data_IF_086265532006
#
_entry.id   IF_086265532006
#
_cell.length_a   1.000
_cell.length_b   1.000
_cell.length_c   1.000
_cell.angle_alpha   90.00
_cell.angle_beta   90.00
_cell.angle_gamma   90.00
#
_symmetry.space_group_name_H-M   'P 1'
#
loop_
_entity.id
_entity.type
_entity.pdbx_description
1 polymer ?
#
# COMPACT_ATOMS: atom_id res chain seq x y z
N UNK A 1 30.89 -19.02 -6.27
CA UNK A 1 29.27 -19.55 -5.80
C UNK A 1 28.69 -20.76 -6.21
N UNK A 2 28.68 -22.04 -5.47
CA UNK A 2 27.71 -23.20 -6.00
C UNK A 2 26.94 -23.44 -5.15
N UNK A 3 25.72 -23.78 -5.36
CA UNK A 3 24.77 -24.45 -4.66
C UNK A 3 23.39 -25.30 -5.49
N UNK A 4 22.20 -25.85 -4.80
CA UNK A 4 21.13 -26.12 -5.42
C UNK A 4 20.18 -25.81 -4.09
N UNK A 5 19.04 -24.89 -4.67
CA UNK A 5 18.62 -25.08 -3.68
C UNK A 5 16.86 -25.14 -4.58
N UNK A 6 15.96 -25.70 -3.28
CA UNK A 6 14.56 -25.86 -3.82
C UNK A 6 13.65 -24.40 -4.49
N UNK A 7 13.07 -24.85 -5.82
CA UNK A 7 12.75 -24.20 -6.36
C UNK A 7 11.60 -23.04 -5.95
N UNK A 8 10.64 -23.79 -4.71
CA UNK A 8 9.62 -22.84 -3.81
C UNK A 8 10.24 -22.11 -3.57
N UNK A 9 10.77 -21.83 -2.40
CA UNK A 9 11.63 -21.08 -1.60
C UNK A 9 12.81 -19.90 -2.87
N UNK A 10 13.20 -20.33 -3.38
CA UNK A 10 13.60 -19.45 -4.47
C UNK A 10 12.87 -18.62 -5.19
N UNK A 11 11.83 -18.91 -5.59
CA UNK A 11 10.60 -18.27 -6.27
C UNK A 11 10.00 -17.30 -5.07
N UNK A 12 9.50 -18.00 -4.64
CA UNK A 12 9.13 -17.14 -3.20
C UNK A 12 9.48 -16.09 -2.86
N UNK A 13 10.85 -16.27 -2.49
CA UNK A 13 12.18 -14.80 -2.27
C UNK A 13 12.37 -14.12 -3.59
N UNK A 14 12.30 -14.69 -4.58
CA UNK A 14 12.75 -13.50 -5.72
C UNK A 14 11.53 -12.96 -5.85
N UNK A 15 9.84 -13.52 -5.98
CA UNK A 15 8.34 -12.40 -5.56
C UNK A 15 8.27 -11.62 -4.53
N UNK A 16 9.01 -11.46 -3.31
CA UNK A 16 9.25 -10.80 -2.61
C UNK A 16 10.56 -9.53 -2.84
N UNK A 17 11.65 -9.84 -3.32
CA UNK A 17 12.21 -8.61 -3.52
C UNK A 17 11.92 -8.27 -5.21
N UNK A 18 11.51 -8.68 -5.60
CA UNK A 18 11.07 -8.26 -7.28
C UNK A 18 10.27 -6.96 -7.33
N UNK A 19 9.54 -6.94 -5.46
CA UNK A 19 8.52 -5.46 -5.36
C UNK A 19 9.57 -4.10 -5.25
N UNK A 20 11.08 -4.31 -4.81
CA UNK A 20 12.02 -3.30 -4.92
C UNK A 20 12.89 -2.92 -6.18
N UNK A 21 12.19 -3.78 -7.58
CA UNK A 21 12.97 -3.51 -8.73
C UNK A 21 11.92 -2.76 -9.51
N UNK A 22 12.72 -0.87 -10.00
CA UNK A 22 12.10 -0.11 -10.92
C UNK A 22 12.33 -0.52 -12.18
N UNK A 23 11.76 -0.24 -12.85
CA UNK A 23 11.54 -0.30 -14.36
C UNK A 23 12.37 0.51 -15.24
N UNK A 24 12.55 2.02 -14.04
CA UNK A 24 13.28 3.61 -15.03
C UNK A 24 14.39 3.47 -13.97
N UNK A 25 14.89 2.45 -13.50
CA UNK A 25 16.26 3.03 -12.96
C UNK A 25 17.29 3.49 -13.77
N UNK A 26 18.18 4.40 -13.24
CA UNK A 26 18.96 5.26 -13.60
C UNK A 26 20.48 4.88 -13.37
N UNK A 27 20.69 3.67 -12.32
CA UNK A 27 21.62 2.75 -11.91
C UNK A 27 21.21 1.42 -12.41
N UNK A 28 22.27 1.21 -13.29
CA UNK A 28 21.86 -0.28 -13.68
C UNK A 28 21.92 -1.39 -13.07
N UNK A 29 23.01 -1.65 -12.19
CA UNK A 29 23.15 -2.17 -11.14
C UNK A 29 21.92 -2.73 -10.24
N UNK A 30 20.83 -1.83 -10.18
CA UNK A 30 19.40 -2.24 -8.97
C UNK A 30 18.50 -2.51 -10.16
N UNK A 31 18.66 -2.85 -11.60
CA UNK A 31 18.04 -3.48 -11.96
C UNK A 31 17.98 -4.93 -11.90
N UNK A 32 19.10 -5.19 -10.98
CA UNK A 32 19.54 -6.77 -10.58
C UNK A 32 19.04 -7.17 -9.69
N UNK A 33 18.71 -8.56 -8.92
CA UNK A 33 18.93 -8.92 -8.28
C UNK A 33 20.07 -9.33 -7.73
N UNK A 34 20.15 -8.91 -6.39
CA UNK A 34 21.78 -9.45 -5.57
C UNK A 34 22.24 -10.34 -5.17
N UNK A 35 22.25 -11.74 -4.85
CA UNK A 35 22.59 -13.10 -4.22
C UNK A 35 23.47 -12.73 -3.70
N UNK A 36 23.26 -13.10 -2.22
CA UNK A 36 24.78 -13.96 -1.07
C UNK A 36 24.32 -15.27 -0.59
N UNK A 37 25.07 -15.61 -1.05
CA UNK A 37 25.27 -17.14 -0.10
C UNK A 37 26.39 -17.62 0.27
N UNK A 38 26.09 -17.65 2.14
CA UNK A 38 26.86 -17.88 2.96
C UNK A 38 26.77 -18.99 3.59
N UNK A 39 27.19 -19.94 5.03
CA UNK A 39 27.14 -20.85 5.60
C UNK A 39 26.07 -21.15 6.38
N UNK A 40 25.12 -19.85 6.46
CA UNK A 40 23.65 -19.68 7.03
C UNK A 40 22.27 -20.10 6.31
N UNK A 41 22.82 -19.87 4.84
CA UNK A 41 21.71 -19.62 4.21
C UNK A 41 22.47 -18.93 2.85
N UNK A 42 20.71 -18.25 2.12
CA UNK A 42 20.99 -17.29 0.78
C UNK A 42 19.88 -16.23 1.01
N UNK A 43 21.04 -15.01 0.79
CA UNK A 43 19.57 -14.03 0.72
C UNK A 43 20.33 -13.18 -0.38
N UNK A 44 18.53 -12.70 -1.29
CA UNK A 44 18.20 -11.98 -2.09
C UNK A 44 18.38 -10.39 -1.43
N UNK A 45 18.77 -9.50 -2.29
CA UNK A 45 18.37 -8.13 -2.16
C UNK A 45 17.86 -7.45 -3.28
N UNK A 46 17.06 -6.94 -3.32
CA UNK A 46 17.02 -6.26 -4.57
C UNK A 46 16.54 -4.26 -4.03
N UNK A 47 16.38 -3.29 -4.45
CA UNK A 47 16.52 -2.06 -4.25
C UNK A 47 16.01 -0.80 -5.47
N UNK A 48 15.09 0.07 -5.67
CA UNK A 48 15.29 1.23 -6.18
C UNK A 48 15.42 2.33 -5.73
N UNK A 49 16.15 2.28 -4.46
CA UNK A 49 16.56 4.01 -3.84
C UNK A 49 15.47 4.37 -2.93
N UNK A 50 14.07 4.05 -2.34
CA UNK A 50 13.16 4.17 -2.38
C UNK A 50 12.79 2.95 -1.43
N UNK A 51 12.85 1.96 -1.99
CA UNK A 51 12.48 0.90 -1.17
C UNK A 51 13.49 -0.20 -1.37
N UNK A 52 14.14 -0.93 -0.20
CA UNK A 52 14.99 -2.05 -0.12
C UNK A 52 14.34 -3.56 0.16
N UNK A 53 14.43 -4.24 -0.17
CA UNK A 53 13.56 -5.88 0.07
C UNK A 53 15.21 -6.71 0.24
N UNK A 54 15.40 -7.68 1.70
CA UNK A 54 16.11 -8.66 1.50
C UNK A 54 15.22 -9.91 1.92
N UNK A 55 15.52 -10.99 1.12
CA UNK A 55 14.73 -12.00 1.92
C UNK A 55 15.82 -13.58 2.32
N UNK A 56 15.36 -13.66 3.20
CA UNK A 56 16.62 -14.89 3.55
C UNK A 56 16.10 -16.17 3.34
N UNK A 57 16.71 -17.34 2.64
CA UNK A 57 16.28 -18.32 3.06
C UNK A 57 17.60 -19.16 2.97
N UNK A 58 17.04 -20.00 4.47
CA UNK A 58 17.76 -20.56 5.53
C UNK A 58 18.37 -21.90 4.34
N UNK A 59 19.45 -22.50 5.34
CA UNK A 59 19.86 -23.86 4.95
C UNK A 59 18.70 -24.61 5.20
N UNK A 60 17.90 -25.02 6.16
CA UNK A 60 17.50 -26.02 6.40
C UNK A 60 16.07 -25.20 7.56
N UNK A 61 14.51 -25.81 6.62
CA UNK A 61 13.56 -25.45 7.27
C UNK A 61 12.89 -26.36 7.56
N UNK A 62 12.02 -26.63 9.19
CA UNK A 62 11.34 -27.53 9.40
C UNK A 62 11.71 -29.01 9.35
N UNK A 63 13.27 -29.19 9.19
CA UNK A 63 13.90 -30.18 8.81
C UNK A 63 14.06 -31.04 7.19
N UNK A 64 13.61 -29.78 7.11
CA UNK A 64 13.35 -29.86 5.25
C UNK A 64 15.29 -29.57 4.89
N UNK A 65 16.25 -29.95 4.07
CA UNK A 65 16.97 -28.74 3.91
C UNK A 65 16.78 -28.57 2.41
N UNK A 66 16.77 -27.25 2.95
CA UNK A 66 16.15 -26.12 1.15
C UNK A 66 17.77 -25.88 0.23
N UNK A 67 18.78 -25.41 0.71
CA UNK A 67 20.18 -25.11 0.33
C UNK A 67 21.07 -26.39 0.70
N UNK A 68 21.88 -27.11 -0.51
CA UNK A 68 23.16 -27.93 -0.67
C UNK A 68 23.97 -26.76 -1.10
N UNK A 69 24.46 -25.94 -0.49
CA UNK A 69 25.90 -25.37 -0.48
C UNK A 69 27.16 -25.89 -0.58
N UNK A 70 27.55 -26.09 -1.97
CA UNK A 70 29.21 -26.07 -1.96
C UNK A 70 29.98 -25.32 -2.16
N UNK A 71 29.81 -23.94 -2.24
CA UNK A 71 30.46 -22.92 -2.49
C UNK A 71 30.11 -21.46 -2.22
N UNK A 72 30.36 -20.70 -1.30
CA UNK A 72 30.10 -19.66 -0.28
C UNK A 72 30.65 -18.31 -1.73
N UNK A 73 29.73 -17.36 -1.92
CA UNK A 73 30.04 -16.23 -3.09
C UNK A 73 28.85 -15.55 -3.04
N UNK A 74 28.73 -14.54 -3.93
CA UNK A 74 27.51 -13.39 -4.69
C UNK A 74 27.94 -13.34 -5.71
N UNK A 75 26.37 -12.93 -6.24
CA UNK A 75 26.27 -12.36 -7.90
C UNK A 75 25.13 -11.41 -7.88
N UNK A 76 25.36 -10.65 -8.59
CA UNK A 76 23.96 -9.82 -8.57
C UNK A 76 23.39 -9.95 -10.49
N UNK A 77 21.96 -10.98 -10.28
CA UNK A 77 21.36 -11.21 -11.95
C UNK A 77 21.20 -10.50 -12.75
N UNK A 78 20.59 -10.05 -13.81
CA UNK A 78 19.59 -9.28 -14.35
C UNK A 78 18.48 -9.70 -14.06
N UNK A 79 17.24 -8.75 -13.07
CA UNK A 79 15.69 -9.12 -12.25
C UNK A 79 15.24 -9.60 -13.69
N UNK A 80 15.24 -8.92 -15.06
CA UNK A 80 14.22 -9.33 -16.05
C UNK A 80 14.10 -10.34 -17.00
N UNK A 81 15.39 -11.11 -16.59
CA UNK A 81 15.33 -12.54 -16.68
C UNK A 81 15.28 -13.54 -16.25
N UNK A 82 16.25 -13.05 -14.91
CA UNK A 82 16.04 -14.20 -13.88
C UNK A 82 14.94 -14.58 -13.26
N UNK A 83 13.99 -13.52 -12.81
CA UNK A 83 12.53 -13.35 -12.34
C UNK A 83 11.90 -15.03 -13.30
N UNK A 84 11.59 -14.25 -14.58
CA UNK A 84 11.14 -15.20 -15.74
C UNK A 84 11.54 -16.44 -15.76
N UNK A 85 12.89 -17.18 -15.79
CA UNK A 85 13.79 -17.75 -15.63
C UNK A 85 12.82 -18.80 -15.09
N UNK A 86 13.14 -18.91 -13.24
CA UNK A 86 13.18 -19.21 -12.06
C UNK A 86 11.88 -19.98 -12.16
N UNK A 87 10.61 -19.11 -12.41
CA UNK A 87 9.32 -19.28 -12.52
C UNK A 87 9.17 -20.19 -13.59
N UNK A 88 9.77 -20.48 -14.59
CA UNK A 88 9.54 -21.76 -15.55
C UNK A 88 10.54 -22.91 -16.08
N UNK A 89 10.88 -23.22 -14.75
CA UNK A 89 12.34 -24.25 -14.31
C UNK A 89 11.19 -25.43 -14.42
N UNK A 90 11.71 -26.31 -14.88
CA UNK A 90 10.50 -27.83 -15.14
C UNK A 90 10.60 -28.51 -13.59
N UNK A 91 12.21 -28.23 -12.89
CA UNK A 91 12.63 -29.02 -11.39
C UNK A 91 12.07 -28.39 -10.61
N UNK A 92 11.82 -29.41 -9.58
CA UNK A 92 11.87 -28.66 -8.24
C UNK A 92 13.15 -28.26 -7.34
N UNK A 93 14.11 -28.66 -8.03
CA UNK A 93 15.68 -28.34 -7.84
C UNK A 93 16.05 -27.35 -8.53
N UNK A 94 16.97 -26.25 -8.26
CA UNK A 94 17.62 -25.12 -8.91
C UNK A 94 18.90 -25.52 -8.72
N UNK A 95 20.07 -25.53 -9.78
CA UNK A 95 21.37 -25.45 -9.57
C UNK A 95 21.64 -24.26 -9.62
N UNK A 96 22.79 -23.41 -8.95
CA UNK A 96 23.52 -22.44 -9.52
C UNK A 96 24.62 -22.31 -9.31
N UNK A 97 25.33 -22.15 -9.93
CA UNK A 97 27.01 -22.16 -9.98
C UNK A 97 27.69 -20.42 -10.86
N UNK A 98 28.01 -20.26 -10.22
CA UNK A 98 28.59 -18.46 -10.92
C UNK A 98 30.28 -18.82 -10.81
N UNK A 99 30.96 -18.63 -11.68
CA UNK A 99 32.06 -18.91 -11.96
C UNK A 99 33.00 -17.46 -12.31
N UNK A 100 34.25 -17.25 -12.72
CA UNK A 100 35.10 -15.82 -12.91
C UNK A 100 34.04 -15.22 -13.78
N UNK A 101 34.42 -13.64 -13.70
CA UNK A 101 33.94 -12.54 -14.82
C UNK A 101 32.09 -12.90 -14.52
N UNK A 102 31.37 -13.08 -13.09
CA UNK A 102 29.99 -13.66 -12.65
C UNK A 102 29.45 -14.40 -13.67
N UNK A 103 30.20 -15.21 -14.46
CA UNK A 103 28.96 -16.02 -15.76
C UNK A 103 28.74 -16.97 -14.34
N UNK A 104 27.20 -17.27 -14.76
CA UNK A 104 26.18 -17.96 -14.13
C UNK A 104 25.82 -19.02 -14.66
N UNK A 105 25.62 -20.16 -14.65
CA UNK A 105 24.68 -21.36 -15.08
C UNK A 105 23.70 -22.12 -14.26
N UNK A 106 23.03 -21.71 -14.53
CA UNK A 106 21.17 -22.38 -13.70
C UNK A 106 20.85 -23.20 -14.58
N UNK A 107 20.81 -24.57 -13.57
CA UNK A 107 20.13 -26.05 -14.11
C UNK A 107 18.83 -26.29 -13.44
N UNK A 108 17.94 -26.62 -14.03
CA UNK A 108 16.72 -27.42 -13.28
C UNK A 108 16.50 -28.85 -14.57
N UNK A 109 16.18 -30.18 -13.84
CA UNK A 109 16.34 -30.89 -14.86
C UNK A 109 17.25 -30.91 -16.03
N UNK A 110 16.43 -31.14 -17.24
CA UNK A 110 17.20 -31.00 -18.70
C UNK A 110 17.37 -29.70 -19.23
N UNK A 111 17.22 -28.40 -18.19
CA UNK A 111 17.27 -27.20 -18.46
C UNK A 111 18.42 -26.50 -18.24
N UNK A 112 19.20 -25.94 -18.96
CA UNK A 112 20.70 -25.49 -18.56
C UNK A 112 20.47 -24.29 -19.55
N UNK A 113 20.74 -22.35 -18.55
CA UNK A 113 20.39 -21.76 -19.08
C UNK A 113 21.66 -21.03 -18.68
N UNK A 114 22.56 -20.16 -18.89
CA UNK A 114 23.64 -19.29 -18.69
C UNK A 114 23.26 -17.50 -19.44
N UNK A 115 23.44 -17.04 -18.05
CA UNK A 115 23.27 -15.42 -17.62
C UNK A 115 24.90 -14.73 -17.23
N UNK A 116 25.07 -13.52 -18.00
CA UNK A 116 26.28 -13.01 -17.26
C UNK A 116 25.56 -11.72 -16.63
N UNK A 117 26.28 -11.93 -15.19
CA UNK A 117 25.40 -11.40 -13.63
C UNK A 117 26.53 -10.05 -14.03
N UNK A 118 26.40 -9.03 -12.95
CA UNK A 118 27.08 -7.79 -12.35
C UNK A 118 28.03 -8.27 -10.86
N UNK A 119 28.72 -7.60 -11.05
CA UNK A 119 29.57 -7.51 -10.07
C UNK A 119 28.65 -6.83 -8.46
N UNK A 120 29.08 -8.17 -7.68
CA UNK A 120 28.28 -7.70 -6.02
C UNK A 120 28.44 -6.11 -5.43
N UNK A 121 29.78 -6.36 -5.37
CA UNK A 121 30.66 -5.06 -4.75
C UNK A 121 30.63 -3.76 -4.91
N UNK A 122 29.56 -3.13 -6.63
CA UNK A 122 29.10 -2.64 -6.76
C UNK A 122 27.70 -2.22 -6.29
N UNK A 123 27.00 -2.78 -5.99
CA UNK A 123 25.21 -2.96 -5.59
C UNK A 123 25.57 -2.16 -3.79
N UNK A 124 24.68 -1.61 -3.86
CA UNK A 124 24.53 -0.45 -2.34
C UNK A 124 24.49 -1.52 -1.35
N UNK A 125 24.93 -0.62 -0.43
CA UNK A 125 25.44 -1.40 0.76
C UNK A 125 23.74 -1.27 1.85
N UNK A 126 23.07 -2.31 2.21
CA UNK A 126 21.78 -1.73 3.01
C UNK A 126 22.20 -1.25 4.34
N UNK A 127 21.72 0.12 4.40
CA UNK A 127 22.10 0.51 5.90
C UNK A 127 21.59 0.03 6.89
N UNK A 128 22.71 -0.15 8.03
CA UNK A 128 22.41 -0.29 9.16
C UNK A 128 21.18 0.78 10.09
N UNK A 129 20.02 0.06 10.54
CA UNK A 129 19.07 0.78 11.21
C UNK A 129 19.63 0.98 13.20
N UNK A 130 19.61 2.12 13.04
CA UNK A 130 19.91 2.00 15.10
C UNK A 130 18.26 1.64 15.77
N UNK A 131 17.94 0.67 16.18
CA UNK A 131 16.83 0.15 16.79
C UNK A 131 16.33 1.21 18.19
N UNK A 132 16.16 2.56 18.03
CA UNK A 132 16.36 3.57 19.02
C UNK A 132 14.38 3.22 19.41
N UNK A 133 13.59 3.39 18.15
CA UNK A 133 12.21 3.17 18.07
C UNK A 133 11.44 2.65 17.30
N UNK A 134 10.70 1.78 18.02
CA UNK A 134 10.19 0.38 17.64
C UNK A 134 9.08 0.24 17.92
N UNK A 135 7.66 -0.40 16.79
CA UNK A 135 7.02 -1.27 18.13
C UNK A 135 6.47 -2.38 16.90
N UNK A 136 5.65 -2.87 17.72
CA UNK A 136 4.81 -4.37 17.07
C UNK A 136 3.40 -4.02 16.83
N UNK A 137 3.13 -4.63 15.15
CA UNK A 137 1.45 -4.56 14.83
C UNK A 137 1.51 -5.65 14.21
N UNK A 138 0.22 -6.31 14.15
CA UNK A 138 -0.04 -7.13 13.95
C UNK A 138 -0.11 -7.24 12.24
N UNK A 139 0.13 -8.06 11.37
CA UNK A 139 0.21 -8.14 10.10
C UNK A 139 -1.06 -7.85 9.09
N UNK A 140 -1.97 -8.31 9.90
CA UNK A 140 -3.77 -7.80 9.06
C UNK A 140 -3.89 -6.59 9.56
N UNK A 141 -4.11 -6.02 10.64
CA UNK A 141 -4.01 -4.65 10.82
C UNK A 141 -3.23 -3.94 10.03
N UNK A 142 -1.95 -4.47 9.83
CA UNK A 142 -1.12 -2.76 9.03
C UNK A 142 -1.70 -3.12 7.90
N UNK A 143 -1.52 -4.01 7.19
CA UNK A 143 -2.56 -4.05 5.42
C UNK A 143 -4.09 -3.73 5.65
N UNK A 144 -4.96 -3.38 6.74
CA UNK A 144 -6.25 -2.93 6.89
C UNK A 144 -5.97 -1.43 7.10
N UNK A 145 -5.12 -1.19 7.38
CA UNK A 145 -4.75 0.88 8.11
C UNK A 145 -4.33 0.72 6.73
N UNK A 146 -3.28 0.30 6.05
CA UNK A 146 -2.61 0.77 4.67
C UNK A 146 -4.18 0.93 3.46
N UNK A 147 -4.38 -0.71 3.61
CA UNK A 147 -6.03 -0.41 2.55
C UNK A 147 -7.07 0.48 2.81
N UNK A 148 -7.40 0.88 4.06
CA UNK A 148 -8.30 1.89 4.25
C UNK A 148 -7.51 3.37 4.25
N UNK A 149 -6.50 3.90 3.75
CA UNK A 149 -5.62 4.67 3.65
C UNK A 149 -5.23 5.16 2.48
N UNK A 150 -4.00 4.07 1.67
CA UNK A 150 -3.40 4.49 0.74
C UNK A 150 -4.31 4.88 -0.60
N UNK A 151 -5.32 4.81 -1.31
CA UNK A 151 -6.00 5.13 -1.87
C UNK A 151 -5.92 6.52 -1.96
N UNK A 152 -6.07 7.42 -1.26
CA UNK A 152 -6.35 8.73 -0.68
C UNK A 152 -5.20 9.63 -0.80
N UNK A 153 -4.22 8.94 -0.82
CA UNK A 153 -2.44 9.60 -1.76
C UNK A 153 -2.33 10.41 -2.83
N UNK A 154 -1.99 11.47 -2.41
CA UNK A 154 -1.58 12.37 -4.08
C UNK A 154 -0.79 11.66 -4.87
N UNK A 155 -1.47 11.85 -6.35
CA UNK A 155 -0.50 11.21 -7.55
C UNK A 155 0.29 11.66 -7.95
N UNK A 156 0.23 13.43 -7.60
CA UNK A 156 0.80 14.95 -8.11
C UNK A 156 2.20 14.74 -7.09
N UNK A 157 3.43 14.51 -8.27
CA UNK A 157 5.12 14.48 -7.54
C UNK A 157 5.68 15.79 -7.25
N UNK A 158 4.57 17.01 -7.42
CA UNK A 158 5.17 18.20 -7.64
C UNK A 158 4.70 18.38 -5.84
N UNK A 159 4.01 17.51 -5.12
CA UNK A 159 4.15 17.97 -3.33
C UNK A 159 4.46 16.19 -2.96
N UNK A 160 5.44 15.91 -3.06
CA UNK A 160 5.92 14.77 -2.59
C UNK A 160 5.27 14.46 -1.51
N UNK A 161 5.50 15.15 -0.37
CA UNK A 161 5.05 14.57 1.50
C UNK A 161 3.30 14.58 0.94
N UNK A 162 2.82 14.86 0.44
CA UNK A 162 1.49 13.95 -0.30
C UNK A 162 1.16 12.85 -0.82
N UNK A 163 2.35 12.26 -1.23
CA UNK A 163 2.50 10.83 -2.04
C UNK A 163 2.07 9.73 -0.70
N UNK A 164 2.64 10.47 0.44
CA UNK A 164 3.03 9.38 1.35
C UNK A 164 1.31 9.55 2.53
N UNK A 165 1.46 8.83 3.43
CA UNK A 165 1.20 8.07 4.34
C UNK A 165 1.17 8.82 5.19
N UNK A 166 1.22 9.51 6.20
CA UNK A 166 1.43 9.92 7.54
C UNK A 166 1.05 9.09 8.42
N UNK A 167 2.18 8.89 9.32
CA UNK A 167 1.90 7.92 10.42
C UNK A 167 2.37 8.80 11.74
N UNK A 168 1.67 8.78 12.41
CA UNK A 168 1.84 9.49 14.24
C UNK A 168 1.31 8.52 14.90
N UNK A 169 2.15 8.48 16.37
CA UNK A 169 1.91 7.69 17.27
C UNK A 169 1.85 8.46 18.71
N UNK A 170 0.85 8.61 19.48
CA UNK A 170 0.67 9.66 20.59
C UNK A 170 -0.02 8.53 21.55
N UNK A 171 0.40 9.08 22.95
CA UNK A 171 -0.73 8.12 23.77
C UNK A 171 -1.14 6.61 23.47
N UNK A 172 -0.50 6.31 23.27
CA UNK A 172 -0.60 4.68 22.73
C UNK A 172 -1.26 3.94 21.38
N UNK A 173 -1.41 5.50 20.33
CA UNK A 173 -2.39 5.29 19.18
C UNK A 173 -1.34 5.69 17.79
N UNK A 174 -1.94 4.43 16.97
CA UNK A 174 -1.73 4.87 15.74
C UNK A 174 -2.67 5.52 15.16
N UNK A 175 -2.05 6.61 13.64
CA UNK A 175 -2.77 7.20 13.02
C UNK A 175 -2.36 6.97 12.08
N UNK A 176 -3.02 6.64 10.63
CA UNK A 176 -2.76 6.95 9.15
C UNK A 176 -3.55 7.86 8.83
N UNK A 177 -2.86 8.80 8.30
CA UNK A 177 -3.47 10.09 7.71
C UNK A 177 -2.98 10.11 6.30
N UNK A 178 -3.91 10.35 4.88
CA UNK A 178 -3.74 10.53 3.94
C UNK A 178 -4.27 11.74 3.11
N UNK A 179 -3.47 12.26 2.17
CA UNK A 179 -4.43 13.54 1.63
C UNK A 179 -4.09 14.14 0.41
N UNK A 180 -5.11 14.32 -0.87
CA UNK A 180 -4.83 14.34 -1.97
C UNK A 180 -5.21 16.05 -1.97
N UNK A 181 -5.68 17.06 -1.11
CA UNK A 181 -6.24 18.39 -1.70
C UNK A 181 -7.54 18.43 -1.63
N UNK A 182 -8.66 17.02 -1.99
CA UNK A 182 -9.87 16.60 -2.47
C UNK A 182 -10.27 16.04 -2.11
N UNK A 183 -9.52 14.96 -1.09
CA UNK A 183 -9.99 13.85 -0.28
C UNK A 183 -8.89 13.59 0.75
N UNK A 184 -9.70 12.99 1.99
CA UNK A 184 -8.97 12.72 3.22
C UNK A 184 -9.19 11.18 3.50
N UNK A 185 -8.14 10.19 4.10
CA UNK A 185 -8.37 9.43 4.66
C UNK A 185 -7.80 9.23 6.11
N UNK A 186 -8.23 8.56 6.78
CA UNK A 186 -7.79 8.46 8.23
C UNK A 186 -7.95 7.59 9.20
N UNK A 187 -7.24 6.35 9.43
CA UNK A 187 -7.62 5.43 10.39
C UNK A 187 -6.61 5.59 11.61
N UNK A 188 -7.38 5.45 12.97
CA UNK A 188 -6.55 5.63 13.97
C UNK A 188 -6.90 3.70 14.85
N UNK A 189 -5.84 3.30 15.44
CA UNK A 189 -6.11 2.36 16.54
C UNK A 189 -5.28 2.56 17.24
N UNK A 190 -5.39 1.35 18.49
CA UNK A 190 -4.83 1.31 19.49
C UNK A 190 -3.19 0.53 19.64
N UNK A 191 -2.26 0.75 20.10
CA UNK A 191 -1.08 0.08 19.84
C UNK A 191 -0.29 -0.27 21.03
N UNK A 192 -0.01 -1.64 21.47
CA UNK A 192 1.25 -1.53 22.46
C UNK A 192 2.44 -1.20 22.27
N UNK A 193 2.94 -0.31 23.02
CA UNK A 193 3.70 0.88 22.90
C UNK A 193 4.72 0.71 24.03
N UNK A 194 6.55 1.10 23.92
CA UNK A 194 6.73 1.63 24.84
C UNK A 194 5.99 3.09 25.86
N UNK A 195 6.03 3.25 26.86
CA UNK A 195 5.78 4.48 27.41
C UNK A 195 6.06 6.19 26.79
N UNK A 196 5.16 6.66 26.56
CA UNK A 196 6.31 8.06 26.55
C UNK A 196 6.15 8.00 25.10
N UNK A 197 6.35 6.49 24.20
CA UNK A 197 6.77 7.19 22.39
C UNK A 197 6.45 7.79 21.55
N UNK A 198 6.38 8.44 21.08
CA UNK A 198 5.91 9.99 20.36
C UNK A 198 6.38 9.78 18.48
N UNK A 199 6.25 9.65 17.98
CA UNK A 199 6.16 9.63 16.36
C UNK A 199 5.26 10.40 15.66
N UNK A 200 5.73 11.85 15.21
CA UNK A 200 5.03 13.12 14.57
C UNK A 200 5.99 12.83 12.59
N UNK A 201 5.32 13.54 12.06
CA UNK A 201 5.76 13.41 11.00
C UNK A 201 6.43 12.44 10.27
N UNK A 202 5.81 11.22 10.38
CA UNK A 202 6.57 10.68 9.53
C UNK A 202 5.77 10.04 8.46
N UNK A 203 6.41 10.60 7.32
CA UNK A 203 5.31 9.84 6.29
C UNK A 203 5.95 8.77 4.84
N UNK A 204 5.24 8.06 4.86
CA UNK A 204 5.82 6.60 3.77
C UNK A 204 5.10 6.62 2.48
N UNK A 205 5.51 6.71 1.84
CA UNK A 205 4.89 6.72 0.02
C UNK A 205 3.54 5.98 0.18
N UNK A 206 2.87 5.98 -0.73
CA UNK A 206 1.68 5.00 -0.76
C UNK A 206 1.81 3.94 -1.54
N UNK A 207 2.74 4.45 -2.48
CA UNK A 207 3.44 3.54 -3.40
C UNK A 207 4.12 1.86 -2.67
N UNK A 208 4.67 3.10 -1.78
CA UNK A 208 6.04 1.55 -0.92
C UNK A 208 4.85 0.92 0.02
N UNK A 209 3.80 1.40 0.35
CA UNK A 209 3.17 1.15 1.56
C UNK A 209 2.01 -0.16 0.62
N UNK A 210 1.67 -0.14 -0.42
CA UNK A 210 0.85 -1.21 -1.11
C UNK A 210 1.75 -2.37 -1.42
N UNK A 211 3.14 -2.01 -2.18
CA UNK A 211 4.17 -3.06 -2.05
C UNK A 211 4.70 -3.95 -0.87
N UNK A 212 4.71 -3.33 0.33
CA UNK A 212 4.53 -3.62 1.36
C UNK A 212 3.29 -4.79 1.91
N UNK A 213 2.00 -4.14 1.68
CA UNK A 213 0.82 -4.97 2.03
C UNK A 213 0.49 -5.90 1.45
N UNK A 214 1.58 -6.15 0.05
CA UNK A 214 1.04 -7.89 -0.84
C UNK A 214 2.26 -8.81 -0.13
N UNK A 215 3.31 -8.74 0.47
CA UNK A 215 4.22 -9.45 0.99
C UNK A 215 3.95 -9.79 2.99
N UNK A 216 3.00 -8.67 3.51
CA UNK A 216 2.90 -8.85 4.85
C UNK A 216 1.85 -10.21 4.78
N UNK A 217 2.45 -11.37 5.81
CA UNK A 217 2.13 -12.23 5.84
C UNK A 217 0.22 -12.40 6.10
N UNK A 218 -0.50 -13.35 5.62
CA UNK A 218 -1.94 -13.38 5.56
C UNK A 218 -2.38 -14.15 7.24
N UNK A 219 -1.64 -14.64 7.79
CA UNK A 219 -1.72 -14.72 8.96
C UNK A 219 -1.50 -13.98 10.12
N UNK A 220 -2.01 -13.26 11.22
CA UNK A 220 -2.09 -12.60 12.61
C UNK A 220 -0.59 -12.59 13.16
N UNK A 221 0.50 -12.41 12.48
CA UNK A 221 1.97 -12.23 12.80
C UNK A 221 2.41 -10.21 13.13
N UNK A 222 2.90 -10.92 14.22
CA UNK A 222 3.39 -9.69 14.63
C UNK A 222 4.41 -9.03 13.78
N UNK A 223 4.83 -8.20 13.18
CA UNK A 223 5.61 -7.41 12.33
C UNK A 223 6.22 -6.45 13.39
N UNK A 224 7.83 -6.15 13.04
CA UNK A 224 8.55 -4.77 14.20
C UNK A 224 8.78 -4.09 13.37
N UNK A 225 8.21 -2.89 13.15
CA UNK A 225 8.62 -1.58 12.46
C UNK A 225 9.15 -0.57 13.45
N UNK A 226 10.02 -0.35 12.90
CA UNK A 226 11.91 0.40 13.17
C UNK A 226 11.36 1.29 12.68
N UNK A 227 11.63 2.58 13.73
CA UNK A 227 11.89 4.15 13.27
C UNK A 227 12.96 4.65 12.82
N UNK A 228 13.76 4.84 11.58
CA UNK A 228 15.17 5.81 11.95
C UNK A 228 14.82 7.09 11.44
N UNK A 229 16.33 8.29 11.16
CA UNK A 229 15.79 9.76 11.00
C UNK A 229 15.14 9.61 9.67
N UNK A 230 15.32 8.94 8.89
CA UNK A 230 14.83 8.83 6.93
C UNK A 230 14.67 7.89 6.41
N UNK A 231 14.44 6.61 7.44
CA UNK A 231 14.26 5.65 6.86
C UNK A 231 13.16 4.41 7.95
N UNK A 232 12.71 3.57 7.59
CA UNK A 232 11.23 2.98 8.03
C UNK A 232 12.16 1.37 8.09
N UNK A 233 11.95 0.28 8.89
CA UNK A 233 12.10 -0.81 8.29
C UNK A 233 11.00 -1.91 9.07
N UNK A 234 10.47 -2.44 8.25
CA UNK A 234 9.50 -3.69 8.60
C UNK A 234 10.44 -5.29 8.89
N UNK A 235 10.52 -5.65 9.87
CA UNK A 235 11.01 -6.90 9.98
C UNK A 235 10.12 -7.77 10.32
N UNK A 236 10.32 -8.97 9.45
CA UNK A 236 9.07 -9.74 8.96
C UNK A 236 10.17 -11.10 9.08
N UNK A 237 9.44 -12.56 9.73
CA UNK A 237 10.82 -13.74 9.77
C UNK A 237 12.27 -13.97 9.06
N UNK A 238 11.83 -13.90 7.40
CA UNK A 238 12.81 -14.03 6.70
C UNK A 238 12.88 -12.91 5.50
N UNK A 239 12.73 -11.58 5.90
CA UNK A 239 12.17 -10.66 4.80
C UNK A 239 12.63 -9.39 5.92
N UNK A 240 13.63 -8.42 5.14
CA UNK A 240 13.45 -7.07 5.69
C UNK A 240 13.09 -6.23 4.34
N UNK A 241 12.41 -5.45 5.17
CA UNK A 241 11.34 -4.30 3.67
C UNK A 241 12.11 -2.76 4.65
N UNK A 242 12.89 -2.57 3.70
CA UNK A 242 13.35 -1.18 4.16
C UNK A 242 12.76 0.03 3.43
N UNK A 243 11.93 1.35 3.55
CA UNK A 243 11.74 2.31 2.81
C UNK A 243 12.40 3.63 3.90
N UNK A 244 12.11 4.36 2.52
CA UNK A 244 12.54 5.73 2.65
C UNK A 244 11.29 6.26 3.54
N UNK A 245 11.55 7.71 4.58
CA UNK A 245 11.03 8.48 4.34
C UNK A 245 10.80 9.79 3.80
N UNK A 246 9.60 10.28 3.65
CA UNK A 246 9.30 11.31 2.54
C UNK A 246 9.93 12.02 3.18
N UNK A 247 10.59 13.35 2.54
CA UNK A 247 11.17 14.64 3.07
C UNK A 247 10.05 15.71 3.34
N UNK A 248 10.04 16.66 3.90
CA UNK A 248 8.74 17.99 4.47
C UNK A 248 7.84 17.53 5.46
N UNK A 249 7.17 18.79 5.69
CA UNK A 249 6.11 18.63 6.66
C UNK A 249 4.88 17.97 6.29
N UNK A 250 4.23 17.31 6.80
CA UNK A 250 2.96 16.98 6.40
C UNK A 250 1.92 18.08 6.84
N UNK A 251 0.89 18.52 5.80
CA UNK A 251 -0.12 19.58 6.35
C UNK A 251 -0.97 19.33 7.28
N UNK A 252 -1.18 19.90 8.27
CA UNK A 252 -1.95 19.64 9.63
C UNK A 252 -3.53 19.68 8.94
N UNK A 253 -3.83 18.47 9.36
CA UNK A 253 -5.66 18.31 8.76
C UNK A 253 -6.87 18.14 10.09
N UNK A 254 -6.05 18.49 10.94
CA UNK A 254 -7.20 18.33 11.71
C UNK A 254 -7.92 19.19 11.79
N UNK A 255 -7.95 20.67 11.45
CA UNK A 255 -9.29 21.55 10.87
C UNK A 255 -10.17 20.91 9.92
N UNK A 256 -9.79 20.16 9.12
CA UNK A 256 -10.31 20.07 8.25
C UNK A 256 -11.53 19.40 8.74
N UNK A 257 -11.81 18.60 9.67
CA UNK A 257 -12.62 17.31 10.20
C UNK A 257 -13.36 18.58 11.22
N UNK A 258 -15.18 18.79 10.63
CA UNK A 258 -15.75 19.35 11.46
C UNK A 258 -16.26 18.46 13.19
N UNK A 259 -16.56 19.59 14.16
CA UNK A 259 -17.06 18.64 15.57
C UNK A 259 -18.19 18.28 15.39
N UNK A 260 -19.22 18.85 14.45
CA UNK A 260 -20.95 18.76 14.55
C UNK A 260 -20.86 18.73 12.94
N UNK A 261 -21.87 18.02 12.77
CA UNK A 261 -22.89 17.66 11.28
C UNK A 261 -24.41 18.77 11.61
N UNK A 262 -24.59 19.65 10.37
CA UNK A 262 -25.99 19.98 10.09
C UNK A 262 -27.45 18.95 9.88
N UNK A 263 -26.45 17.88 8.81
CA UNK A 263 -27.51 16.71 8.34
C UNK A 263 -26.64 15.68 8.26
N UNK A 264 -27.35 14.30 8.69
CA UNK A 264 -26.93 13.01 8.93
C UNK A 264 -27.61 12.17 8.39
N UNK A 265 -26.76 11.60 7.44
CA UNK A 265 -27.40 10.60 6.85
C UNK A 265 -26.77 9.10 6.64
N UNK A 266 -27.83 7.70 7.67
CA UNK A 266 -27.24 6.36 7.42
C UNK A 266 -28.03 5.88 6.48
N UNK A 267 -26.95 4.78 5.36
CA UNK A 267 -27.48 4.28 4.47
C UNK A 267 -27.14 3.03 4.04
N UNK A 268 -27.66 2.04 3.42
CA UNK A 268 -26.45 0.63 3.00
C UNK A 268 -25.77 1.20 2.72
N UNK A 269 -24.69 0.08 2.27
CA UNK A 269 -23.07 1.07 1.75
C UNK A 269 -23.10 0.18 0.03
N UNK A 270 -23.39 -1.07 0.32
CA UNK A 270 -23.07 -1.62 -0.87
C UNK A 270 -24.40 -0.69 -1.78
N UNK A 271 -26.12 -0.77 -1.66
CA UNK A 271 -27.05 0.44 -2.59
C UNK A 271 -26.03 1.53 -2.69
N UNK A 272 -25.70 2.70 -2.08
CA UNK A 272 -25.23 3.80 -2.29
C UNK A 272 -23.45 3.19 -3.33
N UNK A 273 -22.93 2.51 -3.17
CA UNK A 273 -21.67 2.38 -3.99
C UNK A 273 -22.45 2.03 -5.47
N UNK A 274 -23.68 0.84 -5.65
CA UNK A 274 -24.01 0.39 -6.72
C UNK A 274 -24.28 1.63 -7.44
N UNK A 275 -25.43 2.69 -6.73
CA UNK A 275 -25.83 3.80 -7.50
C UNK A 275 -25.29 4.72 -8.09
N UNK A 276 -23.78 4.73 -7.31
CA UNK A 276 -22.77 5.84 -7.67
C UNK A 276 -21.80 4.94 -8.65
N UNK A 277 -21.57 3.68 -8.67
CA UNK A 277 -21.14 3.53 -9.83
C UNK A 277 -21.90 3.07 -11.08
N UNK A 278 -22.78 3.01 -11.20
CA UNK A 278 -24.18 2.97 -12.34
C UNK A 278 -24.07 4.63 -12.75
N UNK A 279 -24.01 5.50 -11.99
CA UNK A 279 -23.95 6.96 -12.48
C UNK A 279 -22.72 7.41 -12.64
N UNK A 280 -21.33 7.04 -12.24
CA UNK A 280 -20.09 7.40 -12.86
C UNK A 280 -20.16 6.78 -14.12
N UNK A 281 -20.52 5.37 -14.78
CA UNK A 281 -20.05 5.34 -16.32
C UNK A 281 -20.57 6.51 -17.26
N UNK A 282 -21.74 7.61 -17.02
CA UNK A 282 -22.05 8.63 -17.70
C UNK A 282 -21.10 9.43 -17.31
N UNK A 283 -20.70 9.69 -15.78
CA UNK A 283 -19.75 11.00 -15.38
C UNK A 283 -18.35 11.03 -15.95
N UNK A 284 -17.33 9.86 -16.14
CA UNK A 284 -16.44 9.45 -16.64
C UNK A 284 -16.34 9.81 -17.97
N UNK A 285 -17.15 9.65 -18.80
CA UNK A 285 -17.16 9.90 -20.63
C UNK A 285 -17.05 11.61 -20.25
N UNK A 286 -17.56 12.31 -19.88
CA UNK A 286 -17.00 13.83 -19.52
C UNK A 286 -15.70 14.34 -18.94
N UNK A 287 -15.20 13.45 -18.46
CA UNK A 287 -14.01 13.30 -17.37
C UNK A 287 -14.18 14.12 -16.50
N UNK A 288 -15.14 14.67 -15.78
CA UNK A 288 -15.44 15.31 -14.84
C UNK A 288 -15.85 14.61 -13.58
N UNK A 289 -16.43 13.11 -13.79
CA UNK A 289 -16.36 12.21 -12.65
C UNK A 289 -17.43 12.87 -11.58
N UNK A 290 -18.37 13.94 -11.86
CA UNK A 290 -19.19 14.40 -11.31
C UNK A 290 -20.42 14.05 -10.95
N UNK A 291 -21.03 13.78 -9.70
CA UNK A 291 -22.26 13.11 -9.40
C UNK A 291 -22.63 14.21 -8.60
N UNK A 292 -24.28 14.00 -8.31
CA UNK A 292 -25.54 15.26 -7.41
C UNK A 292 -25.95 13.62 -6.66
N UNK A 293 -25.97 14.66 -5.37
CA UNK A 293 -26.79 13.46 -4.54
C UNK A 293 -27.78 14.65 -3.90
N UNK A 294 -29.02 14.22 -4.55
CA UNK A 294 -30.18 15.33 -3.71
C UNK A 294 -30.86 14.43 -2.67
N UNK A 295 -31.23 15.38 -1.29
CA UNK A 295 -31.90 14.45 -0.10
C UNK A 295 -33.39 15.07 -0.54
N UNK A 296 -34.36 14.47 -0.11
CA UNK A 296 -35.87 14.47 0.06
C UNK A 296 -36.41 14.45 1.45
N UNK A 297 -37.78 15.05 1.70
CA UNK A 297 -38.26 14.72 3.03
C UNK A 297 -38.40 13.13 3.35
N UNK A 298 -39.13 12.35 2.70
CA UNK A 298 -39.47 11.17 2.81
C UNK A 298 -38.21 10.12 2.53
N UNK A 299 -37.39 10.76 3.26
CA UNK A 299 -35.72 9.65 3.24
C UNK A 299 -35.38 8.94 1.86
N UNK A 300 -36.11 9.74 1.15
CA UNK A 300 -35.28 9.42 -0.60
C UNK A 300 -34.09 10.09 -0.93
N UNK A 301 -33.15 9.43 -1.24
CA UNK A 301 -31.71 10.03 -1.93
C UNK A 301 -32.06 9.73 -3.55
N UNK A 302 -31.78 10.89 -4.10
CA UNK A 302 -31.88 10.97 -5.63
C UNK A 302 -30.05 10.81 -5.65
N UNK A 303 -29.67 10.14 -6.66
CA UNK A 303 -27.78 9.77 -7.31
C UNK A 303 -28.25 10.12 -8.53
N UNK A 304 -27.72 11.29 -9.03
CA UNK A 304 -27.86 11.87 -10.37
C UNK A 304 -26.63 11.58 -10.87
N UNK A 305 -25.99 12.01 -12.72
CA UNK A 305 -25.07 12.38 -13.30
C UNK A 305 -25.83 12.24 -14.81
N UNK A 306 -25.47 13.39 -15.19
CA UNK A 306 -25.91 13.68 -16.40
C UNK A 306 -24.60 13.88 -17.60
N UNK A 307 -24.40 13.44 -19.09
CA UNK A 307 -23.83 13.99 -20.26
C UNK A 307 -24.29 14.09 -21.19
N UNK A 308 -23.79 15.30 -22.25
CA UNK A 308 -24.44 16.02 -23.29
C UNK A 308 -24.78 15.08 -24.41
N UNK A 309 -23.99 14.51 -24.24
CA UNK A 309 -23.90 13.15 -25.64
C UNK A 309 -24.53 12.11 -25.40
N UNK A 310 -24.29 11.49 -24.32
CA UNK A 310 -25.29 10.18 -23.80
C UNK A 310 -26.10 10.40 -22.84
N UNK A 311 -26.59 11.35 -22.06
CA UNK A 311 -27.84 11.20 -21.66
C UNK A 311 -27.91 11.42 -20.32
N UNK A 312 -28.48 10.87 -19.47
CA UNK A 312 -28.63 11.26 -17.62
C UNK A 312 -28.96 9.38 -17.41
N UNK A 313 -28.20 9.79 -15.90
CA UNK A 313 -29.07 8.64 -15.10
C UNK A 313 -29.44 8.99 -13.97
N UNK A 314 -30.68 8.59 -13.05
CA UNK A 314 -30.96 9.16 -12.15
C UNK A 314 -31.41 7.78 -10.95
N UNK A 315 -31.37 7.44 -10.31
CA UNK A 315 -31.36 6.55 -9.45
C UNK A 315 -32.34 7.32 -7.62
N UNK A 316 -32.77 6.45 -7.16
CA UNK A 316 -33.14 6.73 -5.94
C UNK A 316 -33.35 5.51 -5.12
N UNK A 317 -32.69 6.22 -3.68
CA UNK A 317 -32.20 4.98 -2.81
C UNK A 317 -33.31 5.22 -1.31
N UNK A 318 -33.54 4.48 -0.43
CA UNK A 318 -34.26 4.79 0.62
C UNK A 318 -33.23 5.13 1.69
N UNK A 319 -33.18 5.90 2.47
CA UNK A 319 -31.96 6.20 3.37
C UNK A 319 -32.27 5.20 4.85
N UNK A 320 -31.85 4.17 5.29
CA UNK A 320 -31.76 4.01 7.03
C UNK A 320 -32.43 4.99 8.02
N UNK A 321 -31.55 6.51 8.15
CA UNK A 321 -32.04 7.91 8.77
C UNK A 321 -31.75 8.75 7.85
N UNK A 322 -32.62 9.64 8.02
CA UNK A 322 -31.97 11.24 7.44
C UNK A 322 -31.98 11.94 8.42
N UNK A 323 -31.45 12.99 8.98
CA UNK A 323 -31.92 14.24 9.85
C UNK A 323 -31.46 15.46 9.63
N UNK A 324 -31.92 16.43 9.87
CA UNK A 324 -31.14 17.69 9.49
C UNK A 324 -31.92 18.59 8.40
N UNK A 325 -31.21 19.43 7.42
CA UNK A 325 -31.98 20.04 6.67
C UNK A 325 -31.52 19.43 5.23
N UNK A 326 -32.05 19.62 4.45
CA UNK A 326 -32.37 19.03 2.86
C UNK A 326 -30.90 19.62 1.63
N UNK A 327 -30.34 18.31 1.62
CA UNK A 327 -28.67 19.28 0.77
C UNK A 327 -29.02 18.70 -0.33
N UNK A 328 -28.26 19.78 -1.12
CA UNK A 328 -27.81 19.22 -3.18
C UNK A 328 -26.40 19.21 -3.00
N UNK A 329 -25.85 18.34 -3.47
CA UNK A 329 -24.22 17.93 -3.01
C UNK A 329 -23.90 17.59 -4.39
N UNK A 330 -22.74 18.01 -5.16
CA UNK A 330 -21.45 17.43 -5.89
C UNK A 330 -20.79 17.25 -5.39
N UNK A 331 -20.00 16.24 -5.85
CA UNK A 331 -18.88 15.05 -5.21
C UNK A 331 -18.43 14.64 -6.60
N UNK A 332 -16.56 14.10 -6.29
CA UNK A 332 -16.23 13.44 -7.60
C UNK A 332 -16.91 11.79 -7.28
N UNK A 333 -17.19 10.86 -8.16
CA UNK A 333 -18.15 9.72 -7.97
C UNK A 333 -17.08 8.68 -7.53
N UNK A 334 -15.29 8.99 -7.69
CA UNK A 334 -14.36 7.73 -7.92
C UNK A 334 -13.82 7.87 -6.53
N UNK A 335 -13.86 9.16 -6.24
CA UNK A 335 -13.11 9.52 -4.63
C UNK A 335 -14.55 8.80 -3.56
N UNK A 336 -15.75 9.20 -3.58
CA UNK A 336 -17.02 8.49 -3.22
C UNK A 336 -16.57 6.91 -3.24
N UNK A 337 -16.78 6.25 -4.20
CA UNK A 337 -16.31 4.99 -4.43
C UNK A 337 -15.20 4.42 -3.45
N UNK A 338 -14.34 5.10 -4.16
CA UNK A 338 -12.99 4.38 -3.21
C UNK A 338 -13.18 4.55 -2.08
N UNK A 339 -13.64 5.47 -1.30
CA UNK A 339 -14.12 5.47 0.38
C UNK A 339 -15.16 4.42 0.79
N UNK A 340 -16.44 4.32 -0.21
CA UNK A 340 -17.09 3.32 0.18
C UNK A 340 -15.94 1.79 0.02
N UNK A 341 -15.89 1.12 -0.66
CA UNK A 341 -14.88 0.02 -1.12
C UNK A 341 -13.74 -0.23 0.12
N UNK A 342 -13.27 0.25 1.11
CA UNK A 342 -12.80 -0.13 2.37
C UNK A 342 -14.02 0.61 3.57
N UNK A 343 -15.17 0.45 3.51
CA UNK A 343 -15.77 0.61 4.74
C UNK A 343 -16.94 -0.85 4.69
N UNK A 344 -15.63 -1.61 6.12
CA UNK A 344 -16.83 -2.88 5.98
C UNK A 344 -17.79 -3.24 7.44
N UNK A 345 -18.37 -2.75 6.68
CA UNK A 345 -20.21 -2.03 7.34
C UNK A 345 -20.88 -2.33 6.13
N UNK A 346 -22.48 -2.80 6.66
CA UNK A 346 -23.53 -2.84 6.28
C UNK A 346 -23.88 -1.58 5.71
N UNK A 347 -24.09 -0.31 6.70
CA UNK A 347 -24.34 0.91 6.93
C UNK A 347 -23.44 1.86 6.76
N UNK A 348 -23.23 2.79 6.20
CA UNK A 348 -22.69 4.07 6.75
C UNK A 348 -22.98 5.36 7.21
N UNK A 349 -22.35 5.66 8.38
CA UNK A 349 -22.88 7.79 8.73
C UNK A 349 -22.23 8.82 7.42
N UNK A 350 -22.97 9.29 6.84
CA UNK A 350 -22.76 10.54 6.36
C UNK A 350 -22.77 11.73 6.96
N UNK A 351 -22.15 12.51 7.08
CA UNK A 351 -22.21 13.71 8.22
C UNK A 351 -21.89 14.92 7.33
N UNK A 352 -22.79 15.88 7.49
CA UNK A 352 -22.76 16.74 6.20
C UNK A 352 -22.88 18.15 7.09
N UNK A 353 -21.88 19.37 6.67
CA UNK A 353 -21.89 20.33 7.71
C UNK A 353 -22.88 21.78 6.32
N UNK A 354 -23.18 21.52 5.17
CA UNK A 354 -23.64 22.09 4.22
C UNK A 354 -23.31 21.88 2.70
N UNK A 355 -23.85 22.19 1.63
CA UNK A 355 -23.67 21.98 0.17
C UNK A 355 -22.50 22.23 0.00
N UNK A 356 -21.63 22.98 0.36
CA UNK A 356 -20.38 23.21 0.06
C UNK A 356 -19.23 23.16 0.86
N UNK A 357 -19.67 22.02 2.10
CA UNK A 357 -18.33 21.65 3.31
C UNK A 357 -18.02 20.73 3.03
N UNK A 358 -17.19 19.83 3.20
CA UNK A 358 -16.28 18.36 3.49
C UNK A 358 -17.50 17.64 4.02
N UNK A 359 -17.35 16.25 3.63
CA UNK A 359 -18.67 15.31 3.39
C UNK A 359 -17.63 14.35 4.19
N UNK A 360 -18.14 14.31 5.14
CA UNK A 360 -17.44 12.93 6.22
C UNK A 360 -18.24 11.61 6.32
N UNK A 361 -17.77 10.53 5.70
CA UNK A 361 -18.51 9.40 5.92
C UNK A 361 -17.41 8.28 6.73
N UNK A 362 -18.19 7.49 7.70
CA UNK A 362 -17.60 6.42 8.66
C UNK A 362 -18.42 5.42 8.58
N UNK A 363 -17.88 4.32 9.58
CA UNK A 363 -18.54 2.77 9.49
C UNK A 363 -19.80 3.06 10.53
N UNK A 364 -19.73 3.65 11.31
CA UNK A 364 -20.20 4.23 12.21
C UNK A 364 -19.91 5.28 12.97
N UNK A 365 -20.68 6.26 14.13
CA UNK A 365 -20.87 7.25 14.78
C UNK A 365 -19.24 7.63 15.33
N UNK A 366 -18.96 6.58 15.73
CA UNK A 366 -18.09 6.23 16.89
C UNK A 366 -16.56 5.47 16.27
N UNK A 367 -16.72 5.23 14.55
CA UNK A 367 -15.37 4.68 14.07
C UNK A 367 -14.20 5.51 14.19
N UNK A 368 -13.24 4.92 14.22
CA UNK A 368 -11.85 5.57 13.96
C UNK A 368 -11.14 5.71 12.60
N UNK A 369 -12.37 4.98 12.12
CA UNK A 369 -12.36 5.29 10.59
C UNK A 369 -12.83 6.24 10.00
N UNK A 370 -11.95 7.65 9.43
CA UNK A 370 -12.71 8.64 8.64
C UNK A 370 -12.36 8.95 7.23
N UNK A 371 -13.38 8.81 6.36
CA UNK A 371 -13.40 9.30 5.23
C UNK A 371 -13.76 11.16 4.55
N UNK A 372 -12.94 11.95 3.95
CA UNK A 372 -13.31 13.42 4.37
C UNK A 372 -13.34 13.49 2.43
N UNK A 373 -14.53 13.82 2.10
CA UNK A 373 -14.51 14.48 0.75
C UNK A 373 -14.96 15.52 0.32
N UNK A 374 -14.01 16.77 -0.39
CA UNK A 374 -14.79 17.83 -0.72
C UNK A 374 -15.61 18.00 -1.79
N UNK A 375 -16.99 18.74 -1.62
CA UNK A 375 -17.78 19.26 -2.85
C UNK A 375 -17.15 19.75 -3.79
N UNK A 376 -18.04 19.55 -4.46
CA UNK A 376 -17.32 19.83 -6.48
C UNK A 376 -18.60 21.24 -6.56
N UNK A 377 -18.32 22.08 -6.82
CA UNK A 377 -18.89 23.22 -7.23
C UNK A 377 -19.59 23.20 -8.50
N UNK A 378 -21.21 22.74 -9.07
CA UNK A 378 -21.70 22.69 -10.11
C UNK A 378 -22.25 24.37 -10.37
N UNK A 379 -22.00 24.98 -10.91
CA UNK A 379 -23.08 26.40 -11.54
C UNK A 379 -24.34 25.58 -12.06
N UNK A 380 -25.25 25.77 -11.53
CA UNK A 380 -26.59 25.81 -11.77
C UNK A 380 -27.28 24.78 -11.20
#
# INVERSE_FOLDING_TARGET
MKLTVLKEYLNESIQHVSKAISSKTTIPILGGIKIDADSTGMTLTASDTDISIQSFIPKEKNEISVIDLKQTGSVVLPSKFFVEIIRKLPAQQVEIEVKEGFHTTIRSGSSEIQLVGLDPEEYPIMPGIEENKRIQIPSDLLKTMIKQTAFAVSTNEATPILTGILWTIADGKLKFTACDRHRLASRETNIDTEEGLVLNNVSISGKTLNELSKILPDQNTLIDVVFAENQVLFKMSSILFYSRILDGTYPDTSKLIPQSYQTELVINTDDLADAIDRAYLLSREEKTNIVKLIMREDQTIEISSSSSELGKVTEELTAARLNGELLRISFNSKYMLDALKVMDSEQIHIGFTGAMQPIIIRPDENSSLLQLILPYRTTG
#
